data_IF_552613784734
#
_entry.id   IF_552613784734
#
_cell.length_a   1.000
_cell.length_b   1.000
_cell.length_c   1.000
_cell.angle_alpha   90.00
_cell.angle_beta   90.00
_cell.angle_gamma   90.00
#
_symmetry.space_group_name_H-M   'P 1'
#
loop_
_entity.id
_entity.type
_entity.pdbx_description
1 polymer ?
#
# COMPACT_ATOMS: atom_id res chain seq x y z
N UNK A 1 -10.54 1.90 -24.32
CA UNK A 1 -9.08 2.72 -24.28
C UNK A 1 -8.75 3.20 -22.63
N UNK A 2 -7.61 2.32 -22.37
CA UNK A 2 -7.02 3.07 -21.30
C UNK A 2 -5.51 3.20 -20.61
N UNK A 3 -5.11 3.45 -19.68
CA UNK A 3 -3.26 3.37 -19.71
C UNK A 3 -2.95 2.94 -18.03
N UNK A 4 -2.32 2.72 -17.65
CA UNK A 4 -1.60 2.77 -16.58
C UNK A 4 -0.23 3.50 -16.38
N UNK A 5 -0.11 3.89 -14.89
CA UNK A 5 1.10 5.24 -14.42
C UNK A 5 1.67 4.37 -13.35
N UNK A 6 2.63 4.59 -13.70
CA UNK A 6 3.53 3.92 -12.27
C UNK A 6 4.44 5.07 -11.68
N UNK A 7 3.93 5.38 -10.40
CA UNK A 7 4.49 6.28 -9.41
C UNK A 7 5.93 5.62 -8.96
N UNK A 8 6.96 6.12 -7.91
CA UNK A 8 7.96 5.43 -7.18
C UNK A 8 8.21 6.66 -6.89
N UNK A 9 8.42 5.94 -5.18
CA UNK A 9 8.89 7.28 -3.78
C UNK A 9 9.88 5.97 -3.38
N UNK A 10 10.35 7.04 -2.19
CA UNK A 10 11.22 6.74 -1.00
C UNK A 10 9.99 6.91 0.34
N UNK A 11 9.85 6.42 1.19
CA UNK A 11 9.12 6.66 2.17
C UNK A 11 10.02 6.34 3.67
N UNK A 12 9.97 7.76 4.00
CA UNK A 12 10.19 7.82 5.63
C UNK A 12 9.33 8.26 6.80
N UNK A 13 9.80 8.21 7.82
CA UNK A 13 9.12 9.20 9.56
C UNK A 13 9.61 10.01 9.06
N UNK A 14 8.44 11.24 8.94
CA UNK A 14 9.16 12.40 9.70
C UNK A 14 9.69 12.56 10.89
N UNK A 15 9.24 11.71 11.59
CA UNK A 15 10.43 11.94 12.76
C UNK A 15 11.11 10.63 12.92
N UNK A 16 12.47 10.65 13.10
CA UNK A 16 13.38 9.43 12.82
C UNK A 16 13.13 9.02 14.14
N UNK A 17 12.37 7.29 13.94
CA UNK A 17 12.25 6.28 15.28
C UNK A 17 13.36 5.27 15.54
N UNK A 18 14.20 5.38 16.07
CA UNK A 18 15.60 4.35 16.38
C UNK A 18 15.13 2.73 16.86
N UNK A 19 13.63 2.88 17.63
CA UNK A 19 13.26 1.44 17.75
C UNK A 19 12.01 0.86 16.36
N UNK A 20 11.81 1.75 15.34
CA UNK A 20 11.38 1.35 14.51
C UNK A 20 12.40 0.16 13.30
N UNK A 21 12.02 -0.74 12.63
CA UNK A 21 12.87 -1.39 11.94
C UNK A 21 12.04 -1.93 10.85
N UNK A 22 11.90 -0.91 9.49
CA UNK A 22 11.01 -1.49 8.43
C UNK A 22 11.65 -3.13 7.54
N UNK A 23 12.64 -3.01 7.79
CA UNK A 23 13.24 -4.86 7.48
C UNK A 23 12.62 -5.96 8.38
N UNK A 24 11.78 -5.05 9.33
CA UNK A 24 11.43 -6.44 10.09
C UNK A 24 9.49 -6.41 9.87
N UNK A 25 8.50 -7.55 9.21
CA UNK A 25 7.79 -7.94 8.67
C UNK A 25 6.37 -6.89 9.10
N UNK A 26 6.34 -6.77 10.67
CA UNK A 26 5.29 -6.45 11.26
C UNK A 26 5.17 -4.70 11.17
N UNK A 27 6.31 -4.36 10.82
CA UNK A 27 6.77 -2.68 11.01
C UNK A 27 6.42 -1.91 9.68
N UNK A 28 6.87 -3.20 8.94
CA UNK A 28 6.22 -2.80 7.14
C UNK A 28 4.86 -2.83 7.25
N UNK A 29 4.03 -4.11 7.54
CA UNK A 29 2.72 -3.87 7.03
C UNK A 29 2.68 -2.69 8.10
N UNK A 30 2.19 -2.26 9.09
CA UNK A 30 1.79 -1.24 10.16
C UNK A 30 2.24 0.29 9.55
N UNK A 31 3.14 -0.18 8.85
CA UNK A 31 3.52 1.31 8.30
C UNK A 31 2.92 1.53 6.40
N UNK A 32 3.05 0.31 5.85
CA UNK A 32 2.50 0.24 4.74
C UNK A 32 0.58 0.89 4.90
N UNK A 33 -0.08 0.30 5.79
CA UNK A 33 -1.10 0.71 6.07
C UNK A 33 -1.97 1.96 6.58
N UNK A 34 -0.73 2.70 7.12
CA UNK A 34 -0.18 4.20 8.23
C UNK A 34 -0.25 4.50 6.57
N UNK A 35 0.26 4.49 5.58
CA UNK A 35 0.55 5.22 4.84
C UNK A 35 -0.14 5.53 4.15
N UNK A 36 -1.57 4.38 3.55
CA UNK A 36 -2.77 4.19 3.02
C UNK A 36 -4.00 5.33 3.56
N UNK A 37 -3.78 4.96 5.06
CA UNK A 37 -5.09 5.83 6.00
C UNK A 37 -4.02 7.26 5.73
N UNK A 38 -2.89 7.67 5.79
CA UNK A 38 -2.16 9.23 5.81
C UNK A 38 -2.53 9.60 4.46
N UNK A 39 -3.00 8.99 3.18
CA UNK A 39 -3.12 9.47 2.14
C UNK A 39 -5.08 9.37 1.76
N UNK A 40 -5.88 8.42 2.07
CA UNK A 40 -7.20 8.10 1.56
C UNK A 40 -7.90 7.99 2.79
N UNK A 41 -7.28 7.58 3.55
CA UNK A 41 -7.99 7.58 5.45
C UNK A 41 -9.31 8.83 5.56
N UNK A 42 -9.07 10.00 4.92
CA UNK A 42 -9.36 10.90 5.63
C UNK A 42 -10.39 11.43 4.30
N UNK A 43 -10.35 10.64 3.21
CA UNK A 43 -11.27 11.22 1.64
C UNK A 43 -12.89 10.58 1.56
N UNK A 44 -13.53 11.47 2.23
CA UNK A 44 -14.94 11.02 2.26
C UNK A 44 -15.79 11.59 1.02
N UNK A 45 -16.83 11.37 0.21
CA UNK A 45 -18.01 11.70 -0.93
C UNK A 45 -18.29 12.97 -0.57
N UNK A 46 -19.13 12.35 0.72
CA UNK A 46 -20.00 13.16 1.12
C UNK A 46 -19.81 13.25 2.66
N UNK A 47 -19.62 14.46 3.41
CA UNK A 47 -19.10 14.44 4.54
C UNK A 47 -20.55 14.00 6.19
N UNK A 48 -21.91 14.57 5.36
CA UNK A 48 -22.81 14.14 5.79
C UNK A 48 -23.36 12.27 6.01
N UNK A 49 -22.98 11.48 4.90
CA UNK A 49 -23.13 10.38 4.98
C UNK A 49 -22.19 9.30 5.38
N UNK A 50 -20.50 10.22 5.51
CA UNK A 50 -19.84 9.65 5.78
C UNK A 50 -19.11 8.48 4.60
N UNK A 51 -19.95 8.26 3.66
CA UNK A 51 -19.37 7.49 2.76
C UNK A 51 -17.73 7.88 2.08
N UNK A 52 -17.13 6.61 2.16
CA UNK A 52 -15.87 6.78 1.85
C UNK A 52 -15.39 6.80 0.37
N UNK A 53 -14.29 7.14 -0.05
CA UNK A 53 -14.30 7.67 -1.47
C UNK A 53 -13.01 6.63 -2.11
N UNK A 54 -12.74 5.76 -1.06
CA UNK A 54 -11.75 4.85 -1.54
C UNK A 54 -11.71 3.38 -0.46
N UNK A 55 -11.61 2.36 -0.53
CA UNK A 55 -11.50 1.60 0.05
C UNK A 55 -9.88 0.07 -0.38
N UNK A 56 -9.56 0.00 0.91
CA UNK A 56 -7.90 -0.54 0.77
C UNK A 56 -7.67 -1.46 2.52
N UNK A 57 -6.72 -2.09 2.27
CA UNK A 57 -6.48 -3.01 1.42
C UNK A 57 -7.18 -3.88 0.58
N UNK A 58 -7.17 -3.86 -0.45
CA UNK A 58 -7.87 -5.21 -1.07
C UNK A 58 -6.54 -6.06 -1.97
N UNK A 59 -7.22 -7.13 -2.12
CA UNK A 59 -6.21 -8.18 -2.97
C UNK A 59 -4.84 -7.88 -2.22
N UNK A 60 -4.61 -8.28 -0.56
CA UNK A 60 -3.66 -8.24 0.15
C UNK A 60 -2.71 -9.14 -0.41
N UNK A 61 -1.42 -9.54 -0.54
CA UNK A 61 -0.39 -10.65 -0.80
C UNK A 61 1.24 -10.42 -0.89
N UNK A 62 1.51 -11.14 -0.19
CA UNK A 62 3.25 -10.91 -0.33
C UNK A 62 3.90 -11.49 -1.24
N UNK A 63 4.74 -10.48 -1.70
CA UNK A 63 6.13 -10.49 -2.87
C UNK A 63 6.71 -11.50 -2.86
N UNK A 64 6.10 -12.88 -2.76
CA UNK A 64 7.39 -13.90 -3.07
C UNK A 64 8.44 -14.29 -3.67
N UNK A 65 8.45 -13.32 -4.76
CA UNK A 65 9.78 -13.39 -5.59
C UNK A 65 10.96 -12.71 -4.79
N UNK A 66 10.70 -12.04 -3.75
CA UNK A 66 11.88 -11.03 -3.29
C UNK A 66 12.12 -12.13 -2.12
N UNK A 67 13.43 -11.98 -1.68
CA UNK A 67 13.90 -12.73 -0.52
C UNK A 67 14.02 -12.18 1.10
N UNK A 68 13.30 -10.71 0.81
CA UNK A 68 13.10 -9.66 1.98
C UNK A 68 11.38 -9.53 2.16
N UNK A 69 11.08 -9.44 3.14
CA UNK A 69 9.56 -9.02 3.66
C UNK A 69 9.16 -7.76 2.61
N UNK A 70 8.03 -8.11 1.61
CA UNK A 70 7.48 -7.54 0.99
C UNK A 70 5.92 -7.52 0.35
N UNK A 71 5.01 -6.55 0.69
CA UNK A 71 3.93 -6.25 0.48
C UNK A 71 3.14 -5.65 -0.78
N UNK A 72 2.23 -6.51 -1.28
CA UNK A 72 1.47 -5.75 -2.08
C UNK A 72 -0.03 -6.14 -2.33
N UNK A 73 -0.76 -4.77 -1.85
CA UNK A 73 -2.44 -5.22 -2.26
C UNK A 73 -3.14 -3.55 -3.23
N UNK A 74 -4.12 -3.58 -3.58
CA UNK A 74 -4.77 -2.98 -4.19
C UNK A 74 -5.91 -1.56 -3.61
N UNK A 75 -5.75 -0.43 -3.74
CA UNK A 75 -7.02 0.62 -3.44
C UNK A 75 -7.79 1.20 -4.96
N UNK A 76 -8.87 1.21 -4.59
CA UNK A 76 -10.25 1.03 -5.32
C UNK A 76 -10.71 2.42 -5.25
N UNK A 77 -11.26 3.37 -5.92
CA UNK A 77 -12.39 4.73 -5.67
C UNK A 77 -13.65 3.77 -5.74
N UNK A 78 -14.34 3.97 -4.38
CA UNK A 78 -15.34 3.44 -4.35
C UNK A 78 -17.00 4.24 -4.89
N UNK A 79 -16.17 5.60 -5.73
CA UNK A 79 -16.87 6.45 -6.35
C UNK A 79 -16.36 6.75 -7.62
N UNK A 80 -17.35 6.72 -8.68
CA UNK A 80 -16.68 7.25 -10.41
C UNK A 80 -16.17 6.27 -11.08
N UNK A 81 -14.87 6.27 -11.51
CA UNK A 81 -14.26 5.19 -12.43
C UNK A 81 -14.09 3.42 -11.74
N UNK A 82 -14.02 3.48 -10.67
CA UNK A 82 -13.31 2.92 -9.97
C UNK A 82 -12.03 2.26 -10.55
N UNK A 83 -11.15 3.39 -9.93
CA UNK A 83 -9.69 3.33 -10.92
C UNK A 83 -9.13 2.30 -9.72
N UNK A 84 -8.38 1.14 -10.20
CA UNK A 84 -8.00 0.25 -9.06
C UNK A 84 -6.27 1.11 -9.44
N UNK A 85 -5.47 0.83 -8.13
CA UNK A 85 -4.65 0.92 -7.55
C UNK A 85 -3.46 0.27 -7.08
N UNK A 86 -2.72 -0.54 -7.56
CA UNK A 86 -1.61 -1.74 -7.00
C UNK A 86 -0.56 -0.36 -6.19
N UNK A 87 -0.18 -1.18 -4.59
CA UNK A 87 0.67 -0.62 -4.18
C UNK A 87 1.78 -1.33 -3.82
N UNK A 88 3.09 -1.64 -4.35
CA UNK A 88 3.98 -2.16 -3.58
C UNK A 88 4.69 -1.84 -2.40
N UNK A 89 4.95 -2.45 -1.65
CA UNK A 89 5.86 -1.39 -0.93
C UNK A 89 7.26 -2.54 -0.08
N UNK A 90 8.28 -2.22 -0.29
CA UNK A 90 9.55 -3.07 -0.50
C UNK A 90 10.35 -2.10 0.70
N UNK A 91 10.73 -2.95 1.83
CA UNK A 91 11.91 -2.13 2.76
C UNK A 91 12.82 -2.09 2.02
N UNK A 92 13.86 -1.27 1.67
CA UNK A 92 15.01 -1.06 1.35
C UNK A 92 16.39 -0.62 2.09
N UNK A 93 16.22 -0.30 3.81
CA UNK A 93 16.50 -0.21 4.81
C UNK A 93 16.19 -0.48 6.01
N UNK A 94 16.47 -0.53 7.58
CA UNK A 94 15.87 0.15 8.77
C UNK A 94 14.52 0.95 8.45
N UNK A 95 15.02 1.89 8.01
CA UNK A 95 14.33 3.88 8.12
C UNK A 95 13.39 3.97 6.53
N UNK A 96 13.70 3.12 5.39
CA UNK A 96 13.45 3.75 4.49
C UNK A 96 12.62 2.20 3.38
N UNK A 97 11.42 2.70 2.96
CA UNK A 97 10.02 1.95 2.05
C UNK A 97 10.53 2.43 0.51
N UNK A 98 11.22 1.88 -0.03
CA UNK A 98 10.53 1.81 -1.56
C UNK A 98 8.93 1.61 -1.87
N UNK A 99 8.26 2.84 -2.33
CA UNK A 99 6.82 2.13 -2.41
C UNK A 99 6.74 2.71 -3.81
N UNK A 100 6.03 1.20 -4.67
CA UNK A 100 5.20 1.91 -6.21
C UNK A 100 3.65 1.71 -5.91
N UNK A 101 3.13 2.50 -6.65
CA UNK A 101 1.80 2.89 -7.31
C UNK A 101 1.80 2.86 -8.38
N UNK A 102 0.64 2.02 -8.89
CA UNK A 102 0.26 1.48 -10.38
C UNK A 102 -1.13 1.97 -10.31
N UNK A 103 -1.36 3.21 -10.83
CA UNK A 103 -2.92 3.67 -11.15
C UNK A 103 -3.06 3.21 -12.56
N UNK A 104 -4.02 2.12 -12.41
CA UNK A 104 -5.09 2.03 -13.57
C UNK A 104 -6.24 2.75 -13.89
N UNK A 105 -6.29 3.41 -14.95
CA UNK A 105 -7.70 3.86 -15.33
C UNK A 105 -8.09 3.31 -16.67
N UNK A 106 -9.14 3.06 -16.71
CA UNK A 106 -10.14 2.17 -17.55
C UNK A 106 -11.05 3.63 -17.90
N UNK A 107 -10.74 3.99 -19.35
CA UNK A 107 -11.49 5.32 -19.58
C UNK A 107 -13.51 4.61 -20.23
N UNK A 108 -14.52 4.25 -19.23
CA UNK A 108 -15.60 3.69 -19.09
C UNK A 108 -15.75 4.36 -18.66
N UNK A 109 -17.60 5.13 -18.35
CA UNK A 109 -18.13 5.12 -16.77
C UNK A 109 -19.75 3.98 -16.61
N UNK A 110 -19.62 3.98 -15.26
CA UNK A 110 -20.75 3.05 -14.59
C UNK A 110 -19.96 2.41 -13.72
N UNK A 111 -20.63 1.52 -12.84
CA UNK A 111 -20.32 0.24 -11.84
C UNK A 111 -18.84 -0.78 -12.42
N UNK A 112 -18.36 -0.79 -11.60
CA UNK A 112 -16.64 -1.73 -11.67
C UNK A 112 -17.21 -2.32 -12.75
N UNK A 113 -18.14 -3.56 -12.73
CA UNK A 113 -19.02 -4.45 -13.68
C UNK A 113 -19.28 -3.89 -15.30
N UNK A 114 -19.66 -2.65 -15.16
CA UNK A 114 -20.22 -2.30 -16.13
C UNK A 114 -18.92 -1.60 -17.17
N UNK A 115 -17.56 -0.98 -15.93
CA UNK A 115 -16.53 -0.41 -17.26
C UNK A 115 -15.64 -1.88 -17.20
N UNK A 116 -15.70 -2.94 -16.29
CA UNK A 116 -14.98 -4.13 -16.98
C UNK A 116 -15.29 -4.67 -18.07
N UNK A 117 -17.05 -4.59 -18.60
CA UNK A 117 -17.36 -5.23 -19.31
C UNK A 117 -16.70 -4.24 -20.80
N UNK A 118 -16.67 -3.27 -20.46
CA UNK A 118 -16.64 -2.25 -21.62
C UNK A 118 -15.24 -2.07 -22.00
N UNK A 119 -14.22 -2.34 -21.10
CA UNK A 119 -12.46 -2.31 -21.37
C UNK A 119 -12.24 -3.27 -20.66
N UNK A 120 -11.87 -4.21 -21.14
CA UNK A 120 -11.81 -5.59 -20.20
C UNK A 120 -9.93 -5.25 -19.30
N UNK A 121 -9.88 -5.61 -17.95
CA UNK A 121 -9.10 -5.33 -16.88
C UNK A 121 -8.01 -5.97 -17.07
N UNK A 122 -8.10 -7.29 -17.67
CA UNK A 122 -6.95 -8.65 -17.54
C UNK A 122 -5.43 -7.85 -18.22
N UNK A 123 -5.38 -6.82 -19.35
CA UNK A 123 -4.15 -6.42 -19.86
C UNK A 123 -3.24 -6.12 -19.02
N UNK A 124 -4.41 -5.30 -18.39
CA UNK A 124 -3.68 -3.97 -17.30
C UNK A 124 -3.09 -4.70 -16.13
N UNK A 125 -3.65 -5.53 -15.69
CA UNK A 125 -3.49 -6.26 -14.58
C UNK A 125 -2.18 -7.32 -14.90
N UNK A 126 -2.09 -7.92 -16.24
CA UNK A 126 -1.43 -8.81 -16.72
C UNK A 126 0.08 -8.18 -16.68
N UNK A 127 -0.18 -6.55 -17.17
CA UNK A 127 1.03 -5.77 -17.01
C UNK A 127 1.87 -5.20 -15.89
N UNK A 128 1.04 -5.17 -15.18
CA UNK A 128 0.84 -4.38 -13.21
C UNK A 128 1.81 -5.84 -12.95
N UNK A 129 1.20 -7.20 -12.78
CA UNK A 129 1.92 -8.37 -12.82
C UNK A 129 3.10 -8.51 -13.06
N UNK A 130 3.46 -8.30 -14.35
CA UNK A 130 4.59 -8.89 -14.78
C UNK A 130 5.83 -8.16 -14.50
N UNK A 131 5.38 -6.61 -14.24
CA UNK A 131 6.09 -5.61 -13.70
C UNK A 131 7.07 -5.42 -12.68
N UNK A 132 5.76 -6.11 -11.40
CA UNK A 132 5.99 -6.29 -10.12
C UNK A 132 6.88 -7.04 -10.00
N UNK A 133 6.89 -9.07 -10.82
CA UNK A 133 7.01 -9.51 -10.89
C UNK A 133 8.45 -9.33 -11.06
N UNK A 134 8.61 -8.33 -12.05
CA UNK A 134 10.18 -8.35 -12.76
C UNK A 134 11.29 -7.43 -11.61
N UNK A 135 10.31 -7.20 -10.48
CA UNK A 135 11.64 -6.12 -9.40
C UNK A 135 12.48 -7.12 -8.95
N UNK A 136 13.51 -6.51 -9.28
CA UNK A 136 14.79 -7.06 -8.56
C UNK A 136 15.43 -6.27 -6.70
N UNK A 137 15.56 -6.95 -6.19
CA UNK A 137 16.15 -5.82 -5.25
C UNK A 137 17.56 -6.10 -4.53
N UNK A 138 18.75 -5.44 -4.93
CA UNK A 138 20.11 -5.80 -4.39
C UNK A 138 19.78 -4.62 -2.64
N UNK A 139 19.85 -5.37 -1.39
CA UNK A 139 20.53 -5.16 -0.18
C UNK A 139 21.49 -4.25 -0.35
N UNK A 140 21.88 -2.98 0.42
CA UNK A 140 23.57 -2.90 0.99
C UNK A 140 23.67 -3.76 1.93
N UNK A 141 25.07 -4.07 2.07
CA UNK A 141 25.70 -4.85 3.01
C UNK A 141 25.20 -4.64 4.55
N UNK A 142 24.93 -3.18 5.08
CA UNK A 142 24.42 -2.72 6.40
C UNK A 142 22.53 -3.12 6.56
N UNK A 143 21.87 -2.62 5.45
CA UNK A 143 20.60 -3.28 5.00
C UNK A 143 20.30 -5.06 5.16
N UNK A 144 21.41 -6.05 4.46
CA UNK A 144 21.26 -7.02 4.43
C UNK A 144 21.61 -7.70 6.20
N UNK A 145 22.43 -6.67 6.71
CA UNK A 145 22.72 -7.34 8.41
C UNK A 145 21.58 -7.47 9.15
N UNK A 146 20.82 -6.30 8.92
CA UNK A 146 19.66 -5.80 9.88
C UNK A 146 18.95 -6.77 9.12
N UNK A 147 18.32 -7.37 7.88
CA UNK A 147 17.47 -8.45 7.34
C UNK A 147 17.98 -10.11 8.34
N UNK A 148 19.11 -10.38 8.74
CA UNK A 148 19.43 -11.26 8.71
C UNK A 148 19.77 -11.41 10.00
N UNK A 149 20.15 -10.41 10.71
CA UNK A 149 19.39 -10.27 12.66
C UNK A 149 18.11 -10.06 13.15
N UNK A 150 17.23 -9.74 11.85
CA UNK A 150 15.75 -9.71 12.14
C UNK A 150 15.36 -11.75 11.96
N UNK A 151 15.72 -12.49 11.06
CA UNK A 151 15.51 -13.97 10.68
C UNK A 151 16.15 -14.46 11.34
N UNK A 152 17.31 -14.23 12.43
CA UNK A 152 18.06 -15.19 13.20
C UNK A 152 17.20 -15.24 14.45
N UNK A 153 16.91 -13.78 14.82
CA UNK A 153 15.83 -13.56 16.48
C UNK A 153 14.26 -13.86 15.95
N UNK A 154 13.71 -13.64 14.93
CA UNK A 154 12.72 -14.34 14.69
C UNK A 154 12.22 -15.19 13.54
N UNK A 155 12.86 -16.59 13.45
CA UNK A 155 12.86 -16.92 12.44
C UNK A 155 11.23 -17.59 11.62
N UNK A 156 10.29 -16.93 12.14
CA UNK A 156 8.71 -17.01 12.28
C UNK A 156 8.19 -15.96 11.57
N UNK A 157 9.17 -14.59 11.73
CA UNK A 157 8.25 -13.23 11.34
C UNK A 157 8.26 -13.40 9.59
N UNK A 158 6.86 -13.06 9.65
CA UNK A 158 6.56 -12.90 8.20
C UNK A 158 5.50 -12.11 8.08
N UNK A 159 5.20 -11.56 6.75
CA UNK A 159 4.14 -10.93 6.82
C UNK A 159 2.81 -11.61 6.62
N UNK A 160 1.91 -11.03 6.88
CA UNK A 160 0.41 -11.61 7.18
C UNK A 160 -0.06 -12.29 5.99
N UNK A 161 -0.61 -13.63 5.57
CA UNK A 161 -1.06 -13.99 4.31
C UNK A 161 -2.72 -13.13 3.95
N UNK A 162 -3.36 -12.42 4.84
CA UNK A 162 -4.35 -11.79 4.43
C UNK A 162 -4.57 -10.39 5.09
N UNK A 163 -4.99 -9.29 4.91
CA UNK A 163 -5.03 -8.17 6.06
C UNK A 163 -6.61 -7.39 4.98
N UNK A 164 -7.37 -7.84 6.45
CA UNK A 164 -8.89 -7.06 5.83
C UNK A 164 -8.95 -5.44 5.60
N UNK A 165 -10.23 -5.00 4.87
CA UNK A 165 -9.65 -3.91 4.17
C UNK A 165 -9.84 -2.79 5.82
N UNK A 166 -9.46 -1.72 6.06
CA UNK A 166 -9.20 -0.58 6.92
C UNK A 166 -10.67 0.05 7.29
N UNK A 167 -10.61 0.12 8.52
CA UNK A 167 -11.90 1.01 8.68
C UNK A 167 -11.82 2.25 9.00
N UNK A 168 -12.12 2.99 7.52
CA UNK A 168 -12.52 4.46 7.08
C UNK A 168 -13.88 4.94 7.67
N UNK A 169 -13.56 6.11 7.78
CA UNK A 169 -12.52 7.34 7.94
C UNK A 169 -11.79 6.95 9.21
N UNK A 170 -10.49 7.50 9.07
CA UNK A 170 -9.31 7.30 9.66
C UNK A 170 -8.18 8.61 9.55
N UNK A 171 -7.48 8.65 10.58
CA UNK A 171 -5.90 9.47 10.52
C UNK A 171 -5.01 8.94 10.67
N UNK A 172 -3.94 9.27 10.72
CA UNK A 172 -3.20 9.02 11.21
C UNK A 172 -1.98 9.93 12.81
N UNK A 173 -1.59 9.12 13.92
CA UNK A 173 -0.25 9.84 14.70
C UNK A 173 0.10 10.85 13.77
N UNK A 174 0.85 11.85 15.27
CA UNK A 174 2.02 12.93 14.41
C UNK A 174 3.28 12.05 13.60
N UNK A 175 3.66 11.17 14.26
CA UNK A 175 4.68 10.46 13.74
C UNK A 175 4.33 9.25 12.03
N UNK A 176 2.98 9.38 11.72
CA UNK A 176 2.41 8.73 10.63
C UNK A 176 2.26 7.24 10.73
N UNK A 177 2.24 6.49 11.98
CA UNK A 177 2.18 4.87 12.19
C UNK A 177 0.81 4.35 12.75
N UNK A 178 0.47 5.47 14.00
CA UNK A 178 -0.28 4.82 14.64
C UNK A 178 -1.96 5.17 13.62
N UNK A 179 -2.62 4.42 13.38
CA UNK A 179 -3.67 4.46 12.67
C UNK A 179 -4.84 5.15 14.03
N UNK A 180 -5.93 6.05 13.80
CA UNK A 180 -6.41 7.19 14.89
C UNK A 180 -7.94 6.84 14.08
N UNK A 181 -8.69 7.10 15.27
CA UNK A 181 -10.47 7.22 15.14
C UNK A 181 -10.10 8.36 14.18
N UNK A 182 -10.84 8.84 13.57
CA UNK A 182 -11.09 10.16 12.38
C UNK A 182 -11.78 11.06 13.32
N UNK A 183 -10.92 12.47 13.72
CA UNK A 183 -11.23 13.67 14.20
C UNK A 183 -11.54 14.58 13.17
N UNK A 184 -12.82 15.25 12.61
CA UNK A 184 -13.39 16.11 11.91
C UNK A 184 -12.93 17.35 12.00
N UNK A 185 -12.69 17.59 13.47
CA UNK A 185 -12.12 18.95 13.96
C UNK A 185 -10.46 19.06 13.24
N UNK A 186 -9.90 18.11 13.20
CA UNK A 186 -8.06 18.26 13.00
C UNK A 186 -8.27 18.82 11.31
N UNK A 187 -9.25 18.78 10.59
CA UNK A 187 -9.20 19.49 8.85
C UNK A 187 -9.92 20.95 9.00
N UNK A 188 -11.02 21.65 10.24
CA UNK A 188 -11.54 22.38 10.09
C UNK A 188 -10.30 23.96 10.57
#
# INVERSE_FOLDING_TARGET
MGRTSCYLEVVELAEANPRLNFMHPKALEAASLSYLTANYGHEVIDRDSGEMNYIAPLNWSVVTQLDIPAVQFDSESTAGSADPERHVFIPISKLHIAHFSFNTVQNASGTREEVDKQVDPAPFKELVDNIVGSIQVTLSPEAQADWDEIKKNNPDAKVSETCAPLKWPADVDKDGLTILEYDPKRYA
#
